data_IF_609033264211
#
_entry.id   IF_609033264211
#
_cell.length_a   1.000
_cell.length_b   1.000
_cell.length_c   1.000
_cell.angle_alpha   90.00
_cell.angle_beta   90.00
_cell.angle_gamma   90.00
#
_symmetry.space_group_name_H-M   'P 1'
#
loop_
_entity.id
_entity.type
_entity.pdbx_description
1 polymer ?
#
# COMPACT_ATOMS: atom_id res chain seq x y z
N UNK A 1 9.76 -15.62 -12.64
CA UNK A 1 8.75 -14.95 -11.63
C UNK A 1 9.58 -13.64 -11.47
N UNK A 2 8.59 -12.46 -11.26
CA UNK A 2 9.52 -11.37 -11.33
C UNK A 2 8.84 -10.97 -10.05
N UNK A 3 10.30 -10.89 -9.00
CA UNK A 3 10.26 -10.41 -7.90
C UNK A 3 9.50 -9.11 -7.10
N UNK A 4 8.09 -9.24 -6.98
CA UNK A 4 7.71 -8.24 -6.14
C UNK A 4 8.18 -7.44 -5.15
N UNK A 5 9.05 -5.88 -5.42
CA UNK A 5 9.82 -5.37 -4.90
C UNK A 5 8.81 -4.91 -3.91
N UNK A 6 8.65 -4.65 -2.54
CA UNK A 6 7.76 -4.49 -1.10
C UNK A 6 7.83 -2.92 -1.60
N UNK A 7 6.98 -2.31 -1.42
CA UNK A 7 6.65 -0.73 -1.00
C UNK A 7 7.10 -0.66 0.08
N UNK A 8 8.31 0.51 0.19
CA UNK A 8 9.37 1.20 1.20
C UNK A 8 8.14 2.31 1.90
N UNK A 9 7.36 1.43 3.20
CA UNK A 9 6.42 2.67 4.05
C UNK A 9 7.04 3.54 4.98
N UNK A 10 7.03 4.16 4.92
CA UNK A 10 7.05 5.56 6.12
C UNK A 10 5.65 5.43 6.87
N UNK A 11 6.30 5.75 8.24
CA UNK A 11 5.62 5.48 9.28
C UNK A 11 4.36 6.05 9.63
N UNK A 12 4.16 7.60 8.87
CA UNK A 12 2.47 8.33 8.89
C UNK A 12 1.63 7.65 7.70
N UNK A 13 2.16 6.47 6.46
CA UNK A 13 1.32 5.72 5.81
C UNK A 13 0.81 4.64 6.38
N UNK A 14 1.41 4.24 7.10
CA UNK A 14 1.55 2.66 7.21
C UNK A 14 -0.21 2.40 8.25
N UNK A 15 -0.91 1.41 7.89
CA UNK A 15 -2.29 0.88 9.01
C UNK A 15 -1.98 -0.36 8.71
N UNK A 16 -3.05 -0.64 10.30
CA UNK A 16 -3.36 -2.14 10.06
C UNK A 16 -4.32 -2.25 9.43
N UNK A 17 -4.32 -3.94 9.49
CA UNK A 17 -5.71 -4.27 8.97
C UNK A 17 -7.12 -3.73 8.93
N UNK A 18 -7.25 -3.45 10.56
CA UNK A 18 -8.56 -2.52 10.78
C UNK A 18 -9.15 -1.83 10.04
N UNK A 19 -7.85 -0.62 10.10
CA UNK A 19 -7.98 0.34 9.31
C UNK A 19 -8.49 0.45 7.56
N UNK A 20 -7.64 -0.40 7.24
CA UNK A 20 -7.42 -0.63 6.07
C UNK A 20 -9.14 -1.61 5.36
N UNK A 21 -9.46 -1.70 6.59
CA UNK A 21 -10.88 -2.37 6.08
C UNK A 21 -11.91 -1.29 5.93
N UNK A 22 -11.32 -0.37 7.06
CA UNK A 22 -12.75 0.95 7.25
C UNK A 22 -12.66 1.90 6.40
N UNK A 23 -11.26 1.63 5.70
CA UNK A 23 -11.05 2.88 4.75
C UNK A 23 -11.27 3.11 2.84
N UNK A 24 -11.43 1.14 2.90
CA UNK A 24 -11.46 0.55 1.54
C UNK A 24 -12.94 -0.07 1.73
N UNK A 25 -13.93 -0.46 2.71
CA UNK A 25 -14.68 -0.87 2.68
C UNK A 25 -14.55 -2.12 2.32
N UNK A 26 -13.62 -2.60 2.32
CA UNK A 26 -13.35 -4.28 2.14
C UNK A 26 -13.26 -4.94 3.33
N UNK A 27 -13.22 -6.44 3.13
CA UNK A 27 -13.52 -7.26 4.27
C UNK A 27 -12.11 -7.92 4.23
N UNK A 28 -12.02 -8.11 5.69
CA UNK A 28 -10.51 -9.10 5.97
C UNK A 28 -10.03 -9.51 5.06
N UNK A 29 -10.96 -10.77 4.54
CA UNK A 29 -10.25 -11.78 3.53
C UNK A 29 -9.48 -10.93 2.55
N UNK A 30 -10.52 -10.03 1.76
CA UNK A 30 -9.98 -9.63 0.51
C UNK A 30 -8.67 -8.41 0.56
N UNK A 31 -8.51 -7.83 1.98
CA UNK A 31 -7.09 -6.88 2.13
C UNK A 31 -6.05 -7.78 2.03
N UNK A 32 -6.37 -8.91 3.03
CA UNK A 32 -5.21 -10.19 3.39
C UNK A 32 -5.20 -10.21 1.54
N UNK A 33 -5.74 -10.40 0.86
CA UNK A 33 -5.39 -11.39 -0.16
C UNK A 33 -4.45 -10.16 -1.05
N UNK A 34 -5.04 -8.79 -1.65
CA UNK A 34 -5.00 -8.00 -1.76
C UNK A 34 -3.47 -7.54 -1.51
N UNK A 35 -2.82 -7.35 -0.09
CA UNK A 35 -2.09 -7.28 0.35
C UNK A 35 -0.84 -8.78 0.10
N UNK A 36 -1.24 -9.76 -0.44
CA UNK A 36 -0.16 -10.66 -0.55
C UNK A 36 0.07 -10.55 -2.07
N UNK A 37 -1.12 -10.57 -3.10
CA UNK A 37 -0.62 -10.45 -4.65
C UNK A 37 0.15 -9.00 -4.78
N UNK A 38 -0.24 -8.42 -3.85
CA UNK A 38 0.77 -6.93 -4.55
C UNK A 38 1.76 -6.69 -3.49
N UNK A 39 1.65 -7.40 -2.79
CA UNK A 39 3.23 -6.91 -1.86
C UNK A 39 2.70 -5.90 -0.72
N UNK A 40 1.84 -5.36 -0.59
CA UNK A 40 1.27 -4.06 -0.05
C UNK A 40 1.55 -3.79 1.63
N UNK A 41 2.29 -5.18 2.39
CA UNK A 41 1.80 -5.14 3.66
C UNK A 41 3.29 -5.99 3.88
N UNK A 42 3.77 -5.70 5.19
CA UNK A 42 5.07 -5.53 5.81
C UNK A 42 4.70 -6.26 7.12
N UNK A 43 5.41 -7.37 7.51
CA UNK A 43 5.00 -8.06 9.06
C UNK A 43 6.53 -8.45 9.44
N UNK A 44 6.90 -7.88 10.21
CA UNK A 44 8.20 -8.31 11.51
C UNK A 44 8.30 -9.71 11.63
N UNK A 45 7.78 -10.33 12.71
CA UNK A 45 8.00 -11.12 12.59
C UNK A 45 6.63 -12.80 12.61
N UNK A 46 6.48 -13.50 12.94
CA UNK A 46 5.47 -14.44 12.81
C UNK A 46 4.37 -13.90 13.93
N UNK A 47 2.74 -13.55 13.75
CA UNK A 47 1.76 -12.71 14.64
C UNK A 47 2.56 -11.58 14.58
N UNK A 48 3.29 -10.81 14.98
CA UNK A 48 3.16 -9.61 14.70
C UNK A 48 1.94 -8.72 13.45
N UNK A 49 1.83 -7.66 14.11
CA UNK A 49 0.67 -6.93 13.81
C UNK A 49 0.93 -6.34 12.19
N UNK A 50 0.53 -6.69 11.20
CA UNK A 50 0.44 -6.20 9.59
C UNK A 50 0.32 -5.11 9.38
N UNK A 51 1.69 -4.53 8.72
CA UNK A 51 1.97 -3.39 8.46
C UNK A 51 1.54 -2.78 6.99
N UNK A 52 0.33 -2.19 6.52
CA UNK A 52 0.02 -2.20 5.31
C UNK A 52 0.11 -0.54 4.51
N UNK A 53 0.60 -0.36 3.49
CA UNK A 53 1.21 1.09 2.81
C UNK A 53 -0.93 1.29 2.56
N UNK A 54 -1.18 2.40 3.23
CA UNK A 54 -2.20 3.06 2.95
C UNK A 54 -1.97 3.47 1.51
N UNK A 55 -1.03 4.20 1.00
CA UNK A 55 -0.72 5.11 -0.62
C UNK A 55 -1.24 3.73 -1.50
N UNK A 56 -0.14 2.78 -1.22
CA UNK A 56 -0.57 0.90 -2.37
C UNK A 56 -1.58 0.48 -2.39
N UNK A 57 -2.67 0.61 -1.15
CA UNK A 57 -3.83 -0.17 -1.07
C UNK A 57 -4.82 0.93 -1.83
N UNK A 58 -4.45 2.03 -1.80
CA UNK A 58 -5.59 3.11 -2.62
C UNK A 58 -5.65 3.00 -4.33
N UNK A 59 -3.90 2.72 -4.56
CA UNK A 59 -3.72 2.83 -5.91
C UNK A 59 -4.38 1.38 -6.59
N UNK A 60 -4.07 0.32 -5.94
CA UNK A 60 -4.74 -1.16 -6.28
C UNK A 60 -6.37 -1.29 -6.31
N UNK A 61 -6.80 -0.45 -5.32
CA UNK A 61 -8.55 -0.32 -5.47
C UNK A 61 -8.77 0.29 -6.14
N UNK A 62 -8.17 1.49 -6.89
CA UNK A 62 -8.22 1.96 -8.57
C UNK A 62 -7.72 1.48 -9.92
N UNK A 63 -6.96 0.40 -9.91
CA UNK A 63 -6.20 -0.61 -10.43
C UNK A 63 -5.03 0.29 -11.36
N UNK A 64 -4.67 0.66 -10.48
CA UNK A 64 -3.63 1.83 -10.84
C UNK A 64 -2.01 1.19 -10.58
N UNK A 65 -2.12 0.12 -11.16
CA UNK A 65 -0.81 -0.96 -11.14
C UNK A 65 0.79 -0.06 -11.68
N UNK A 66 0.57 0.96 -12.33
CA UNK A 66 1.78 1.46 -12.87
C UNK A 66 2.29 2.54 -11.99
N UNK A 67 1.26 3.33 -11.11
CA UNK A 67 1.53 4.04 -9.94
C UNK A 67 2.18 3.49 -8.85
N UNK A 68 1.63 2.18 -8.75
CA UNK A 68 2.15 0.84 -7.72
C UNK A 68 3.02 0.70 -8.01
N UNK A 69 4.08 0.44 -8.77
CA UNK A 69 5.70 -0.01 -9.29
C UNK A 69 6.28 1.35 -9.17
N UNK A 70 5.92 2.66 -9.95
CA UNK A 70 6.54 3.74 -9.24
C UNK A 70 6.73 4.04 -7.94
N UNK A 71 5.97 3.93 -6.85
CA UNK A 71 5.89 3.70 -5.88
C UNK A 71 6.84 2.85 -5.05
N UNK A 72 6.90 1.42 -5.55
CA UNK A 72 7.60 0.38 -5.29
C UNK A 72 9.53 0.94 -5.74
N UNK A 73 9.46 1.70 -6.62
CA UNK A 73 10.75 1.88 -7.11
C UNK A 73 10.95 3.31 -6.30
N UNK A 74 10.71 4.22 -5.42
CA UNK A 74 10.84 5.01 -4.73
C UNK A 74 10.30 6.15 -5.45
N UNK A 75 9.88 6.44 -6.67
CA UNK A 75 9.75 7.45 -7.45
C UNK A 75 8.41 8.71 -7.10
N UNK A 76 8.61 8.84 -5.61
CA UNK A 76 7.61 9.41 -4.66
C UNK A 76 7.11 10.61 -5.19
N UNK A 77 8.17 10.96 -6.40
CA UNK A 77 7.67 12.85 -6.66
C UNK A 77 6.93 12.53 -8.26
N UNK A 78 6.95 11.09 -8.82
CA UNK A 78 6.36 11.16 -9.87
C UNK A 78 4.81 11.17 -10.02
N UNK A 79 4.20 12.19 -11.18
CA UNK A 79 2.90 12.35 -10.59
C UNK A 79 2.03 11.29 -10.46
N UNK A 80 1.44 10.41 -11.23
CA UNK A 80 1.08 9.49 -10.55
C UNK A 80 0.90 9.24 -8.95
N UNK A 81 1.95 9.02 -8.69
CA UNK A 81 2.06 8.64 -7.03
C UNK A 81 2.07 10.02 -6.03
N UNK A 82 2.27 11.15 -6.99
CA UNK A 82 2.16 12.21 -5.80
C UNK A 82 0.52 12.42 -5.95
N UNK A 83 -0.17 11.92 -7.05
CA UNK A 83 -1.58 12.39 -7.28
C UNK A 83 -2.11 11.74 -5.51
N UNK A 84 -1.56 10.46 -5.48
CA UNK A 84 -2.22 9.62 -4.49
C UNK A 84 -1.83 10.09 -2.84
N UNK A 85 -0.41 10.94 -2.83
CA UNK A 85 0.11 10.89 -1.81
C UNK A 85 -1.39 12.47 -1.47
N UNK A 86 -1.17 13.38 -2.07
CA UNK A 86 -2.11 14.58 -1.85
C UNK A 86 -3.66 14.28 -1.61
N UNK A 87 -4.04 12.89 -2.48
CA UNK A 87 -5.39 12.95 -1.68
C UNK A 87 -5.30 12.51 -0.60
N UNK A 88 -4.67 11.64 -0.61
CA UNK A 88 -4.23 11.06 1.18
C UNK A 88 -3.46 11.88 2.35
N UNK A 89 -3.83 13.31 1.90
CA UNK A 89 -2.43 13.67 2.69
C UNK A 89 -1.80 13.52 3.89
N UNK A 90 -0.70 12.53 2.20
CA UNK A 90 0.49 11.91 2.80
C UNK A 90 2.08 13.02 2.28
N UNK A 91 3.20 12.77 2.88
CA UNK A 91 4.25 13.73 2.18
C UNK A 91 4.76 12.87 0.70
N UNK A 92 5.20 13.81 0.18
CA UNK A 92 5.52 13.34 -1.39
C UNK A 92 6.88 12.53 -0.37
#
# INVERSE_FOLDING_TARGET
MSVVRPVLMRLEEVVGVKDAMRLSGKSEVTIRRLCRRHGLARQTTPSAPLEISRTGLEMVLHGDLDALEMLRAGERSAPPVRRYLEFLNMPA
#
